data_IF_783359860104
#
_entry.id   IF_783359860104
#
_cell.length_a   1.000
_cell.length_b   1.000
_cell.length_c   1.000
_cell.angle_alpha   90.00
_cell.angle_beta   90.00
_cell.angle_gamma   90.00
#
_symmetry.space_group_name_H-M   'P 1'
#
loop_
_entity.id
_entity.type
_entity.pdbx_description
1 polymer ?
#
# COMPACT_ATOMS: atom_id res chain seq x y z
N UNK A 1 21.39 1.64 16.85
CA UNK A 1 19.87 0.92 16.88
C UNK A 1 18.97 1.72 17.72
N UNK A 2 17.87 1.55 16.81
CA UNK A 2 16.81 2.30 17.18
C UNK A 2 15.79 1.31 17.75
N UNK A 3 15.26 1.23 18.90
CA UNK A 3 14.75 0.19 19.44
C UNK A 3 13.25 0.81 19.22
N UNK A 4 12.16 -0.18 18.14
CA UNK A 4 11.12 -0.26 17.77
C UNK A 4 10.32 -0.84 19.29
N UNK A 5 9.52 0.06 20.07
CA UNK A 5 8.28 -0.10 20.39
C UNK A 5 7.31 -0.97 19.92
N UNK A 6 7.46 -2.48 20.42
CA UNK A 6 6.57 -3.30 19.72
C UNK A 6 4.66 -2.50 20.50
N UNK A 7 3.97 -2.19 19.83
CA UNK A 7 3.10 -1.50 20.50
C UNK A 7 2.21 -3.08 21.06
N UNK A 8 1.42 -3.02 22.25
CA UNK A 8 1.05 -4.24 22.90
C UNK A 8 -0.04 -5.15 21.82
N UNK A 9 -0.53 -4.99 20.94
CA UNK A 9 -1.82 -4.40 19.84
C UNK A 9 -1.30 -5.43 19.34
N UNK A 10 -0.16 -6.01 18.44
CA UNK A 10 0.20 -7.03 17.31
C UNK A 10 0.42 -5.75 15.85
N UNK A 11 -0.61 -4.69 16.07
CA UNK A 11 -0.37 -4.24 14.64
C UNK A 11 0.68 -3.17 14.16
N UNK A 12 1.38 -3.30 13.22
CA UNK A 12 2.13 -2.43 13.09
C UNK A 12 1.87 -1.09 12.91
N UNK A 13 3.42 -0.41 13.33
CA UNK A 13 3.15 1.13 13.48
C UNK A 13 2.55 1.84 12.43
N UNK A 14 1.87 2.47 12.09
CA UNK A 14 1.32 3.42 11.84
C UNK A 14 2.34 3.67 10.26
N UNK A 15 3.14 4.20 10.94
CA UNK A 15 4.56 4.60 9.89
C UNK A 15 5.23 3.47 9.09
N UNK A 16 5.71 2.83 9.80
CA UNK A 16 5.84 1.23 9.38
C UNK A 16 4.60 0.53 7.96
N UNK A 17 3.01 1.52 8.04
CA UNK A 17 2.26 0.85 7.39
C UNK A 17 2.74 1.81 5.94
N UNK A 18 3.06 3.28 6.63
CA UNK A 18 3.00 3.96 5.39
C UNK A 18 4.15 4.03 4.60
N UNK A 19 5.46 3.19 5.41
CA UNK A 19 6.66 2.74 4.13
C UNK A 19 6.49 1.74 3.49
N UNK A 20 5.35 0.82 3.66
CA UNK A 20 5.13 -0.62 2.97
C UNK A 20 4.25 0.01 2.30
N UNK A 21 3.25 0.25 2.41
CA UNK A 21 2.13 1.00 1.26
C UNK A 21 3.11 2.02 0.18
N UNK A 22 4.00 2.41 0.39
CA UNK A 22 4.70 3.44 -0.50
C UNK A 22 5.31 2.75 -1.44
N UNK A 23 6.20 1.62 -0.55
CA UNK A 23 7.06 1.01 -1.45
C UNK A 23 6.32 0.09 -2.46
N UNK A 24 5.44 -1.26 -1.96
CA UNK A 24 4.26 -1.62 -2.78
C UNK A 24 3.41 -1.16 -4.08
N UNK A 25 3.43 0.46 -3.64
CA UNK A 25 2.48 1.18 -4.54
C UNK A 25 3.83 1.73 -5.86
N UNK A 26 4.96 1.69 -5.74
CA UNK A 26 6.25 1.94 -6.86
C UNK A 26 6.61 1.11 -6.89
N UNK A 27 6.72 -0.31 -7.02
CA UNK A 27 6.76 -1.26 -7.33
C UNK A 27 6.03 -1.72 -8.61
N UNK A 28 4.63 -2.05 -7.79
CA UNK A 28 3.29 -2.43 -8.85
C UNK A 28 3.49 -1.22 -10.13
N UNK A 29 3.87 0.05 -9.72
CA UNK A 29 3.55 1.16 -11.02
C UNK A 29 5.02 1.03 -11.95
N UNK A 30 6.05 0.65 -11.47
CA UNK A 30 7.14 0.29 -11.97
C UNK A 30 6.95 -0.61 -12.67
N UNK A 31 5.86 -1.89 -12.61
CA UNK A 31 5.66 -3.22 -13.02
C UNK A 31 4.45 -3.22 -14.06
N UNK A 32 3.53 -2.24 -13.90
CA UNK A 32 2.27 -2.58 -14.21
C UNK A 32 1.93 -0.34 -15.38
N UNK A 33 3.20 0.39 -14.98
CA UNK A 33 2.82 2.00 -15.72
C UNK A 33 1.86 2.12 -14.91
N UNK A 34 0.57 3.27 -16.03
CA UNK A 34 -0.25 3.78 -15.53
C UNK A 34 -1.05 2.92 -15.81
N UNK A 35 -1.23 2.10 -16.37
CA UNK A 35 -2.55 0.99 -15.78
C UNK A 35 -2.76 0.36 -13.95
N UNK A 36 -1.94 1.18 -13.20
CA UNK A 36 -2.11 0.68 -11.75
C UNK A 36 -3.07 2.02 -11.68
N UNK A 37 -3.67 3.17 -12.55
CA UNK A 37 -4.49 3.82 -11.92
C UNK A 37 -6.23 3.65 -12.07
N UNK A 38 -6.33 2.33 -13.18
CA UNK A 38 -7.03 1.89 -13.68
C UNK A 38 -7.44 0.86 -12.95
N UNK A 39 -6.97 0.25 -11.67
CA UNK A 39 -7.24 -0.77 -11.19
C UNK A 39 -8.04 -0.77 -9.76
N UNK A 40 -8.87 -1.70 -9.71
CA UNK A 40 -10.01 -1.16 -8.59
C UNK A 40 -9.22 -2.06 -6.91
N UNK A 41 -9.26 -1.85 -6.39
CA UNK A 41 -8.99 -1.71 -5.02
C UNK A 41 -8.36 -3.23 -4.59
N UNK A 42 -9.79 -4.33 -4.85
CA UNK A 42 -9.87 -5.44 -5.09
C UNK A 42 -8.69 -6.17 -5.33
N UNK A 43 -8.23 -5.73 -6.93
CA UNK A 43 -7.06 -5.90 -7.78
C UNK A 43 -5.94 -5.53 -6.80
N UNK A 44 -5.56 -4.44 -6.66
CA UNK A 44 -4.53 -4.05 -5.79
C UNK A 44 -4.30 -4.95 -4.64
N UNK A 45 -5.87 -4.98 -3.86
CA UNK A 45 -5.25 -6.34 -2.48
C UNK A 45 -4.83 -7.86 -2.98
N UNK A 46 -5.29 -7.80 -4.38
CA UNK A 46 -4.93 -9.38 -4.89
C UNK A 46 -3.33 -9.36 -5.37
N UNK A 47 -3.07 -8.14 -5.69
CA UNK A 47 -1.44 -7.98 -6.24
C UNK A 47 -0.57 -7.75 -4.96
N UNK A 48 -0.83 -7.61 -3.60
CA UNK A 48 -0.19 -7.09 -2.93
C UNK A 48 0.20 -8.79 -2.15
N UNK A 49 -1.15 -9.73 -2.24
CA UNK A 49 -1.25 -10.46 -1.20
C UNK A 49 -0.16 -11.34 -0.47
N UNK A 50 0.73 -11.84 -0.99
CA UNK A 50 2.18 -12.43 -1.54
C UNK A 50 2.98 -11.45 -0.32
N UNK A 51 2.73 -10.47 -0.40
CA UNK A 51 3.79 -9.58 0.73
C UNK A 51 3.19 -8.74 1.85
N UNK A 52 1.85 -9.31 1.89
CA UNK A 52 1.41 -8.30 2.74
C UNK A 52 0.64 -10.40 3.73
N UNK A 53 0.92 -11.02 3.56
CA UNK A 53 0.08 -12.75 4.05
C UNK A 53 0.39 -12.79 5.44
N UNK A 54 1.23 -12.07 5.82
CA UNK A 54 2.00 -12.31 7.52
C UNK A 54 1.20 -10.74 8.09
N UNK A 55 0.73 -10.02 7.75
CA UNK A 55 -0.25 -9.49 8.35
C UNK A 55 -1.21 -9.52 9.10
N UNK A 56 -1.83 -8.30 9.72
CA UNK A 56 -3.31 -8.53 10.12
C UNK A 56 -4.10 -8.88 9.09
N UNK A 57 -5.94 -9.30 9.19
CA UNK A 57 -6.44 -9.10 8.14
C UNK A 57 -6.64 -7.90 8.03
N UNK A 58 -6.94 -6.65 9.21
CA UNK A 58 -7.03 -5.61 9.19
C UNK A 58 -6.10 -4.10 8.59
N UNK A 59 -4.98 -4.98 8.57
CA UNK A 59 -3.32 -4.06 8.33
C UNK A 59 -3.48 -4.38 6.65
N UNK A 60 -3.33 -5.56 6.70
CA UNK A 60 -3.87 -6.32 5.28
C UNK A 60 -5.06 -5.10 4.24
N UNK A 61 -5.79 -5.03 4.94
CA UNK A 61 -7.11 -4.05 4.34
C UNK A 61 -6.22 -2.74 4.27
N UNK A 62 -5.70 -2.52 4.93
CA UNK A 62 -5.56 -0.73 5.47
C UNK A 62 -4.28 -0.83 3.90
N UNK A 63 -3.15 -1.29 4.20
CA UNK A 63 -2.48 -1.17 3.10
C UNK A 63 -3.08 -1.14 1.82
N UNK A 64 -3.99 -2.13 1.91
CA UNK A 64 -4.28 -2.09 -0.09
C UNK A 64 -5.09 -1.11 -0.21
N UNK A 65 -6.15 -0.26 0.88
CA UNK A 65 -6.40 1.12 0.94
C UNK A 65 -5.57 2.14 0.85
N UNK A 66 -4.46 2.02 1.62
CA UNK A 66 -3.37 3.04 1.18
C UNK A 66 -2.94 2.98 -0.19
N UNK A 67 -2.51 1.87 -0.99
CA UNK A 67 -1.91 2.15 -1.65
C UNK A 67 -2.89 2.57 -3.61
N UNK A 68 -4.50 2.16 -3.14
CA UNK A 68 -5.11 2.03 -3.97
C UNK A 68 -5.12 4.04 -4.34
N UNK A 69 -5.46 4.51 -2.58
CA UNK A 69 -5.65 6.00 -2.70
C UNK A 69 -4.03 6.57 -3.24
N UNK A 70 -3.22 6.36 -3.15
CA UNK A 70 -1.78 6.87 -3.59
C UNK A 70 -1.93 6.95 -5.71
N UNK A 71 -2.63 5.43 -5.89
CA UNK A 71 -2.81 5.70 -6.91
C UNK A 71 -4.01 6.41 -7.84
N UNK A 72 -5.05 6.78 -7.18
CA UNK A 72 -6.19 8.09 -7.27
C UNK A 72 -5.34 9.22 -7.43
N UNK A 73 -4.62 9.62 -6.16
CA UNK A 73 -4.13 10.69 -6.00
C UNK A 73 -3.19 11.09 -7.63
N UNK A 74 -2.02 9.98 -7.68
CA UNK A 74 -1.31 10.31 -8.61
C UNK A 74 -1.95 10.46 -10.18
N UNK A 75 -3.12 9.86 -10.68
CA UNK A 75 -3.98 9.96 -11.27
C UNK A 75 -4.85 11.41 -11.64
N UNK A 76 -5.07 11.65 -10.56
CA UNK A 76 -5.37 13.17 -10.39
C UNK A 76 -4.47 14.54 -10.55
N UNK A 77 -3.12 14.03 -10.18
CA UNK A 77 -1.98 14.95 -10.36
C UNK A 77 -1.55 14.99 -12.10
N UNK A 78 -1.83 13.42 -12.83
CA UNK A 78 -2.04 13.64 -14.09
C UNK A 78 -2.85 14.22 -15.21
N UNK A 79 -4.03 14.37 -14.30
CA UNK A 79 -4.97 15.08 -15.39
C UNK A 79 -4.82 16.18 -15.45
N UNK A 80 -4.33 16.80 -14.54
CA UNK A 80 -4.15 18.32 -14.18
C UNK A 80 -3.05 19.05 -15.05
N UNK A 81 -2.54 18.38 -15.77
CA UNK A 81 -1.13 18.83 -16.26
C UNK A 81 -1.42 18.55 -17.88
#
# INVERSE_FOLDING_TARGET
>A
MRGYRFSTDRRLPERDMLDLADALALQLHESLGSRVYLLPRLDVAELIREYVNDLSPEDQHDVSWMIWHLFQDAREMETEI
#
